data_IF_565397556515
#
_entry.id   IF_565397556515
#
_cell.length_a   1.000
_cell.length_b   1.000
_cell.length_c   1.000
_cell.angle_alpha   90.00
_cell.angle_beta   90.00
_cell.angle_gamma   90.00
#
_symmetry.space_group_name_H-M   'P 1'
#
loop_
_entity.id
_entity.type
_entity.pdbx_description
1 polymer ?
#
# COMPACT_ATOMS: atom_id res chain seq x y z
N UNK A 1 -42.58 -29.62 78.37
CA UNK A 1 -42.55 -28.02 77.33
C UNK A 1 -41.55 -28.55 76.75
N UNK A 2 -42.56 -28.41 74.95
CA UNK A 2 -42.06 -28.78 74.03
C UNK A 2 -41.37 -27.77 72.63
N UNK A 3 -40.40 -27.87 72.25
CA UNK A 3 -40.18 -26.88 71.67
C UNK A 3 -40.59 -26.86 70.15
N UNK A 4 -41.84 -26.14 70.12
CA UNK A 4 -42.02 -26.41 67.92
C UNK A 4 -41.09 -25.49 67.23
N UNK A 5 -40.34 -26.77 66.14
CA UNK A 5 -39.49 -25.69 65.30
C UNK A 5 -40.10 -25.07 64.19
N UNK A 6 -39.97 -23.69 64.28
CA UNK A 6 -40.02 -22.88 63.34
C UNK A 6 -39.66 -23.51 61.48
N UNK A 7 -40.65 -23.81 59.90
CA UNK A 7 -40.22 -23.84 59.19
C UNK A 7 -39.67 -22.77 58.70
N UNK A 8 -37.99 -23.32 57.74
CA UNK A 8 -37.19 -21.86 56.96
C UNK A 8 -37.57 -21.81 56.28
N UNK A 9 -37.94 -20.31 54.96
CA UNK A 9 -38.55 -20.24 53.90
C UNK A 9 -37.45 -20.25 52.66
N UNK A 10 -38.17 -21.10 51.55
CA UNK A 10 -37.46 -21.73 50.84
C UNK A 10 -36.64 -20.06 49.62
N UNK A 11 -35.59 -20.34 49.60
CA UNK A 11 -35.26 -19.30 48.28
C UNK A 11 -36.00 -19.37 46.93
N UNK A 12 -36.78 -18.09 46.59
CA UNK A 12 -37.56 -17.86 45.33
C UNK A 12 -36.19 -17.79 43.76
N UNK A 13 -36.41 -18.92 42.55
CA UNK A 13 -35.78 -18.66 41.70
C UNK A 13 -35.46 -17.32 41.30
N UNK A 14 -34.62 -16.33 40.65
CA UNK A 14 -34.55 -15.34 40.41
C UNK A 14 -34.00 -15.77 38.84
N UNK A 15 -34.95 -15.18 37.44
CA UNK A 15 -34.83 -15.39 36.18
C UNK A 15 -33.88 -14.96 35.67
N UNK A 16 -32.69 -15.30 34.99
CA UNK A 16 -31.65 -15.05 34.38
C UNK A 16 -31.97 -14.18 32.76
N UNK A 17 -31.52 -13.24 32.91
CA UNK A 17 -31.21 -12.63 31.32
C UNK A 17 -30.92 -13.22 30.25
N UNK A 18 -31.75 -13.19 29.32
CA UNK A 18 -31.50 -13.84 27.86
C UNK A 18 -30.26 -13.23 27.47
N UNK A 19 -29.04 -13.68 26.59
CA UNK A 19 -28.27 -12.63 26.04
C UNK A 19 -28.84 -12.11 24.52
N UNK A 20 -28.53 -11.05 24.84
CA UNK A 20 -29.16 -10.24 23.44
C UNK A 20 -28.28 -10.13 22.07
N UNK A 21 -28.63 -11.02 20.73
CA UNK A 21 -27.83 -10.87 20.10
C UNK A 21 -27.13 -10.33 19.71
N UNK A 22 -25.67 -9.77 19.19
CA UNK A 22 -24.77 -8.71 19.18
C UNK A 22 -25.18 -8.74 17.25
N UNK A 23 -25.04 -7.87 17.03
CA UNK A 23 -25.51 -7.84 15.18
C UNK A 23 -23.69 -7.80 14.61
N UNK A 24 -23.88 -9.20 13.84
CA UNK A 24 -22.43 -8.81 13.18
C UNK A 24 -21.80 -8.03 12.12
N UNK A 25 -20.76 -7.60 12.53
CA UNK A 25 -20.47 -6.26 11.36
C UNK A 25 -20.80 -6.84 10.29
N UNK A 26 -21.18 -5.70 9.14
CA UNK A 26 -20.92 -6.00 7.65
C UNK A 26 -19.51 -5.93 7.06
N UNK A 27 -19.11 -6.97 6.71
CA UNK A 27 -17.15 -6.56 5.87
C UNK A 27 -17.38 -5.63 5.27
N UNK A 28 -16.75 -4.50 5.33
CA UNK A 28 -16.53 -3.13 4.67
C UNK A 28 -15.96 -4.37 3.36
N UNK A 29 -16.58 -3.19 2.09
CA UNK A 29 -15.89 -3.72 0.46
C UNK A 29 -14.55 -3.59 0.59
N UNK A 30 -13.83 -4.38 0.25
CA UNK A 30 -12.47 -4.96 -0.21
C UNK A 30 -12.42 -4.03 -1.39
N UNK A 31 -11.95 -2.46 -1.36
CA UNK A 31 -11.71 -1.94 -2.99
C UNK A 31 -10.89 -2.93 -4.19
N UNK A 32 -11.88 -3.28 -5.25
CA UNK A 32 -11.30 -3.92 -6.23
C UNK A 32 -10.05 -2.93 -6.75
N UNK A 33 -9.07 -3.75 -7.09
CA UNK A 33 -7.64 -2.93 -7.60
C UNK A 33 -8.45 -2.56 -8.70
N UNK A 34 -8.16 -1.56 -9.80
CA UNK A 34 -8.46 -1.35 -10.73
C UNK A 34 -7.29 -2.23 -11.93
N UNK A 35 -7.36 -3.22 -12.48
CA UNK A 35 -6.28 -3.61 -12.72
C UNK A 35 -6.37 -3.51 -14.23
N UNK A 36 -5.17 -3.68 -14.40
CA UNK A 36 -4.38 -2.63 -15.80
C UNK A 36 -5.64 -1.82 -16.68
N UNK A 37 -5.49 -0.73 -16.97
CA UNK A 37 -5.85 -0.04 -17.66
C UNK A 37 -5.55 0.41 -19.46
N UNK A 38 -4.30 -0.07 -19.34
CA UNK A 38 -3.72 -0.41 -20.89
C UNK A 38 -2.13 -0.90 -20.93
N UNK A 39 -2.16 -0.83 -22.28
CA UNK A 39 -1.06 -1.38 -22.79
C UNK A 39 -0.29 -0.54 -24.07
N UNK A 40 0.41 -0.34 -23.81
CA UNK A 40 1.29 0.49 -25.66
C UNK A 40 2.61 0.30 -25.74
N UNK A 41 3.43 -0.01 -26.41
CA UNK A 41 4.61 0.14 -26.37
C UNK A 41 5.40 -0.73 -25.44
N UNK A 42 4.76 -1.69 -25.60
CA UNK A 42 6.13 -2.84 -24.25
C UNK A 42 5.55 -2.35 -22.81
N UNK A 43 4.89 -1.20 -22.51
CA UNK A 43 4.26 -1.12 -21.59
C UNK A 43 2.96 -1.48 -21.16
N UNK A 44 2.52 -1.49 -19.72
CA UNK A 44 1.39 -1.80 -18.86
C UNK A 44 1.21 -1.19 -18.21
N UNK A 45 -0.03 -0.54 -18.10
CA UNK A 45 -0.10 0.48 -16.97
C UNK A 45 -1.51 0.20 -16.19
N UNK A 46 -1.52 0.54 -14.93
CA UNK A 46 -2.78 1.12 -14.46
C UNK A 46 -2.99 1.95 -13.39
N UNK A 47 -4.14 2.11 -12.70
CA UNK A 47 -4.54 2.78 -11.43
C UNK A 47 -5.34 1.93 -10.43
N UNK A 48 -4.41 1.83 -9.45
CA UNK A 48 -4.98 1.01 -8.27
C UNK A 48 -5.69 2.02 -6.78
N UNK A 49 -6.59 1.94 -6.46
CA UNK A 49 -7.21 2.14 -5.36
C UNK A 49 -7.29 0.78 -4.47
N UNK A 50 -6.49 1.71 -3.12
CA UNK A 50 -6.26 0.80 -2.24
C UNK A 50 -6.43 0.96 -0.71
N UNK A 51 -6.95 0.40 0.12
CA UNK A 51 -7.59 0.87 1.72
C UNK A 51 -5.98 0.75 2.67
N UNK A 52 -6.05 1.53 3.90
CA UNK A 52 -4.81 1.43 4.69
C UNK A 52 -4.72 -0.26 5.01
N UNK A 53 -3.95 -1.00 5.29
CA UNK A 53 -3.81 -2.04 6.02
C UNK A 53 -4.17 -3.05 5.09
N UNK A 54 -4.20 -2.91 3.73
CA UNK A 54 -4.23 -4.16 2.88
C UNK A 54 -3.02 -4.58 2.07
N UNK A 55 -2.94 -5.40 1.44
CA UNK A 55 -2.29 -6.18 -0.01
C UNK A 55 -3.27 -5.76 -1.30
N UNK A 56 -2.78 -5.62 -1.82
CA UNK A 56 -2.96 -5.22 -2.95
C UNK A 56 -2.15 -5.54 -4.39
N UNK A 57 -2.45 -5.82 -5.56
CA UNK A 57 -1.56 -6.44 -6.96
C UNK A 57 -1.14 -5.50 -7.38
N UNK A 58 0.12 -4.96 -7.91
CA UNK A 58 0.78 -3.97 -8.77
C UNK A 58 1.46 -5.02 -9.80
N UNK A 59 0.80 -5.02 -11.34
CA UNK A 59 1.10 -6.11 -12.16
C UNK A 59 1.36 -7.67 -12.02
N UNK A 60 2.42 -8.03 -11.20
CA UNK A 60 2.11 -9.18 -10.93
C UNK A 60 3.03 -9.82 -9.33
N UNK A 61 2.61 -8.80 -8.59
CA UNK A 61 3.29 -8.76 -7.51
C UNK A 61 2.29 -8.19 -6.49
N UNK A 62 2.24 -8.68 -5.24
CA UNK A 62 1.85 -7.89 -4.24
C UNK A 62 2.46 -7.00 -3.13
N UNK A 63 1.91 -5.88 -2.84
CA UNK A 63 1.90 -4.94 -1.87
C UNK A 63 1.38 -4.73 -0.23
N UNK A 64 1.88 -4.36 0.55
CA UNK A 64 1.14 -3.89 1.36
C UNK A 64 1.08 -2.28 2.18
N UNK A 65 0.08 -1.74 1.84
CA UNK A 65 -0.04 -0.55 2.44
C UNK A 65 -0.40 -0.28 3.63
N UNK A 66 -0.06 0.52 4.30
CA UNK A 66 -0.53 1.54 5.67
C UNK A 66 -0.72 2.74 5.29
N UNK A 67 -1.67 3.60 5.28
CA UNK A 67 -1.51 5.12 5.96
C UNK A 67 -0.85 5.84 7.10
N UNK A 68 -0.18 6.58 7.03
CA UNK A 68 1.09 6.93 7.73
C UNK A 68 0.07 8.45 8.71
N UNK A 69 0.17 9.62 7.54
CA UNK A 69 -0.53 10.65 8.44
C UNK A 69 -1.63 11.50 7.09
N UNK A 70 -3.03 11.12 6.85
CA UNK A 70 -3.76 11.56 5.73
C UNK A 70 -3.74 12.93 5.85
N UNK A 71 -3.91 13.90 6.55
CA UNK A 71 -3.58 15.05 6.13
C UNK A 71 -2.16 15.45 5.35
N UNK A 72 -1.23 14.82 5.77
CA UNK A 72 0.00 15.53 4.71
C UNK A 72 0.25 14.16 3.45
N UNK A 73 -0.90 13.29 3.66
CA UNK A 73 -0.44 12.36 2.29
C UNK A 73 0.90 11.87 2.65
N UNK A 74 1.02 11.17 3.73
CA UNK A 74 2.02 10.01 4.09
C UNK A 74 1.53 8.91 4.35
N UNK A 75 2.15 7.95 3.58
CA UNK A 75 1.75 6.49 3.50
C UNK A 75 3.19 5.46 3.68
N UNK A 76 2.96 4.00 4.11
CA UNK A 76 3.79 2.99 4.13
C UNK A 76 4.09 1.93 3.44
N UNK A 77 4.83 1.92 2.37
CA UNK A 77 5.16 0.38 1.73
C UNK A 77 5.82 -0.56 2.61
N UNK A 78 5.42 -2.02 2.94
CA UNK A 78 6.12 -2.77 3.90
C UNK A 78 6.48 -4.10 2.77
N UNK A 79 8.06 -4.50 3.47
CA UNK A 79 8.94 -4.56 2.60
C UNK A 79 8.57 -6.65 3.47
N UNK A 80 8.75 -6.73 4.57
CA UNK A 80 8.89 -8.45 5.23
C UNK A 80 7.23 -8.72 5.61
N UNK A 81 7.10 -9.88 5.03
CA UNK A 81 5.90 -10.53 5.39
C UNK A 81 4.76 -10.92 4.58
N UNK A 82 5.08 -10.45 3.30
CA UNK A 82 3.86 -10.65 2.38
C UNK A 82 4.04 -11.28 1.34
N UNK A 83 4.81 -12.37 1.49
CA UNK A 83 5.02 -13.56 0.22
C UNK A 83 6.27 -13.47 -0.32
N UNK A 84 6.34 -14.59 -0.74
CA UNK A 84 7.40 -14.99 -1.80
C UNK A 84 7.21 -14.18 -2.92
N UNK A 85 7.96 -13.47 -3.42
CA UNK A 85 7.36 -13.05 -5.23
C UNK A 85 8.55 -13.09 -6.15
N UNK A 86 8.27 -14.20 -6.51
CA UNK A 86 8.65 -14.81 -8.16
C UNK A 86 8.02 -14.59 -9.32
N UNK A 87 8.77 -13.47 -9.86
CA UNK A 87 9.97 -13.30 -9.62
C UNK A 87 10.36 -12.26 -8.78
N UNK A 88 11.67 -11.77 -7.73
CA UNK A 88 11.48 -10.91 -6.84
C UNK A 88 11.44 -10.14 -7.50
N UNK A 89 11.17 -8.58 -6.29
CA UNK A 89 10.53 -7.62 -6.74
C UNK A 89 12.10 -6.76 -6.15
N UNK A 90 12.62 -5.67 -6.44
CA UNK A 90 13.25 -4.92 -5.76
C UNK A 90 12.72 -3.59 -5.93
N UNK A 91 13.21 -3.13 -4.78
CA UNK A 91 12.89 -0.97 -5.20
C UNK A 91 14.01 -0.52 -5.24
N UNK A 92 13.57 0.84 -6.12
CA UNK A 92 14.87 1.64 -6.74
C UNK A 92 14.80 2.59 -5.70
N UNK A 93 16.24 3.39 -5.75
CA UNK A 93 16.49 4.65 -5.37
C UNK A 93 16.25 4.76 -3.73
N UNK A 94 16.45 3.78 -3.19
CA UNK A 94 15.98 4.06 -1.33
C UNK A 94 16.85 4.80 -0.58
N UNK A 95 16.27 5.28 -0.14
CA UNK A 95 17.25 6.19 0.95
C UNK A 95 17.22 5.45 2.57
N UNK A 96 18.26 5.22 3.42
CA UNK A 96 18.26 4.96 4.29
C UNK A 96 17.87 6.37 5.25
N UNK A 97 16.96 6.40 6.79
CA UNK A 97 16.72 7.56 7.32
C UNK A 97 18.08 8.36 7.41
N UNK A 98 17.48 9.74 7.84
CA UNK A 98 16.43 10.11 7.10
C UNK A 98 15.96 11.08 5.67
N UNK A 99 14.58 9.64 5.36
CA UNK A 99 14.13 10.46 4.21
C UNK A 99 13.52 11.66 4.35
N UNK A 100 12.91 12.60 2.85
CA UNK A 100 12.04 13.60 2.87
C UNK A 100 10.72 13.35 3.67
N UNK A 101 10.31 12.11 3.57
CA UNK A 101 9.08 11.89 3.96
C UNK A 101 8.57 11.54 5.94
N UNK A 102 9.99 11.63 6.51
CA UNK A 102 9.81 11.88 7.62
C UNK A 102 11.59 11.53 8.62
N UNK A 103 11.29 12.96 9.82
CA UNK A 103 12.96 12.35 10.69
C UNK A 103 12.93 11.04 11.00
N UNK A 104 14.03 10.81 10.68
CA UNK A 104 14.20 9.05 11.02
C UNK A 104 13.63 7.98 10.79
N UNK A 105 12.85 7.84 9.35
CA UNK A 105 12.27 6.97 8.60
C UNK A 105 12.70 6.59 7.13
N UNK A 106 13.18 5.34 6.74
CA UNK A 106 13.93 5.55 5.45
C UNK A 106 12.25 5.72 4.31
N UNK A 107 13.20 6.06 2.99
CA UNK A 107 12.11 6.16 1.77
C UNK A 107 12.80 6.33 0.60
N UNK A 108 12.98 6.90 -0.13
CA UNK A 108 13.23 7.04 -1.48
C UNK A 108 13.14 8.66 -2.09
N UNK A 109 14.63 8.87 -3.04
CA UNK A 109 14.03 9.42 -4.48
C UNK A 109 14.12 9.39 -5.23
N UNK A 110 12.78 10.12 -5.37
CA UNK A 110 11.82 9.30 -6.63
C UNK A 110 12.43 10.04 -8.05
N UNK A 111 12.12 9.94 -8.88
CA UNK A 111 12.31 10.54 -10.63
C UNK A 111 10.87 11.41 -10.60
N UNK A 112 11.51 12.83 -11.36
CA UNK A 112 10.96 13.84 -11.70
C UNK A 112 9.68 13.31 -12.46
N UNK A 113 8.42 13.46 -12.49
CA UNK A 113 7.52 13.53 -13.67
C UNK A 113 7.53 14.52 -14.43
N UNK A 114 9.09 14.57 -15.58
CA UNK A 114 8.96 15.74 -16.66
C UNK A 114 8.23 15.27 -17.95
N UNK A 115 7.24 15.89 -18.44
CA UNK A 115 6.05 15.97 -18.97
C UNK A 115 7.33 16.11 -20.27
N UNK A 116 7.96 16.65 -20.53
CA UNK A 116 8.62 17.29 -21.78
C UNK A 116 10.04 15.94 -21.95
N UNK A 117 9.82 15.16 -21.06
CA UNK A 117 10.83 14.02 -20.91
C UNK A 117 9.97 12.91 -21.42
N UNK A 118 9.75 12.69 -22.99
CA UNK A 118 9.85 11.59 -23.34
C UNK A 118 10.27 10.09 -23.31
N UNK A 119 11.35 10.25 -22.61
CA UNK A 119 12.02 9.09 -21.72
C UNK A 119 12.38 9.68 -20.44
N UNK A 120 12.92 8.50 -19.64
CA UNK A 120 12.92 8.52 -18.40
C UNK A 120 14.59 7.72 -18.46
N UNK A 121 15.61 8.59 -18.46
CA UNK A 121 17.02 8.18 -18.38
C UNK A 121 17.14 7.02 -17.53
N UNK A 122 17.41 5.69 -18.24
CA UNK A 122 18.32 4.95 -17.76
C UNK A 122 19.10 4.73 -16.15
N UNK A 123 19.99 6.06 -16.53
CA UNK A 123 20.39 6.33 -15.02
C UNK A 123 20.10 6.52 -14.38
N UNK A 124 18.53 7.58 -14.33
CA UNK A 124 17.83 7.64 -12.93
C UNK A 124 17.25 6.81 -12.26
N UNK A 125 17.56 5.57 -12.85
CA UNK A 125 17.30 4.33 -12.30
C UNK A 125 18.18 3.75 -11.49
N UNK A 126 19.02 4.27 -10.51
CA UNK A 126 20.25 3.94 -9.85
C UNK A 126 19.66 2.63 -9.28
N UNK A 127 19.49 1.80 -8.92
CA UNK A 127 19.65 0.39 -8.93
C UNK A 127 18.85 -0.38 -7.84
N UNK A 128 18.01 -0.87 -8.85
CA UNK A 128 16.77 -1.58 -7.93
C UNK A 128 17.76 -2.88 -7.13
N UNK A 129 18.27 -2.45 -5.95
CA UNK A 129 19.38 -3.19 -5.60
C UNK A 129 19.07 -3.71 -4.52
N UNK A 130 18.01 -3.18 -3.52
CA UNK A 130 17.35 -3.87 -2.04
C UNK A 130 15.96 -4.84 -2.45
N UNK A 131 16.32 -5.55 -2.40
CA UNK A 131 15.27 -6.89 -2.38
C UNK A 131 13.89 -6.49 -1.50
N UNK A 132 12.69 -6.56 -1.99
CA UNK A 132 11.42 -5.92 -1.39
C UNK A 132 11.50 -7.15 0.08
N UNK A 133 11.76 -7.76 0.34
CA UNK A 133 11.77 -8.97 1.45
C UNK A 133 13.16 -7.92 2.60
N UNK A 134 13.49 -7.91 2.19
CA UNK A 134 15.13 -6.74 3.10
C UNK A 134 14.85 -5.67 3.22
N UNK A 135 13.54 -5.11 3.55
CA UNK A 135 13.52 -3.86 4.21
C UNK A 135 11.88 -4.25 5.14
N UNK A 136 11.64 -3.64 5.96
CA UNK A 136 10.85 -3.48 7.01
C UNK A 136 9.72 -2.71 6.25
N UNK A 137 9.74 -1.65 6.22
CA UNK A 137 8.70 -0.67 5.59
C UNK A 137 9.61 0.74 4.86
N UNK A 138 9.07 1.65 3.94
CA UNK A 138 9.95 2.60 3.51
C UNK A 138 8.47 3.39 3.26
N UNK A 139 8.80 4.72 3.90
CA UNK A 139 7.99 5.79 3.50
C UNK A 139 7.43 6.66 2.05
N UNK A 140 6.43 7.31 2.06
CA UNK A 140 6.36 7.90 0.61
C UNK A 140 5.50 9.13 1.28
N UNK A 141 5.61 10.06 0.55
CA UNK A 141 4.26 11.56 -0.03
C UNK A 141 3.77 11.18 -1.12
N UNK A 142 2.21 11.82 -0.70
CA UNK A 142 1.55 11.59 -2.70
C UNK A 142 2.15 13.01 -2.86
N UNK A 143 1.28 13.01 -4.49
CA UNK A 143 1.60 14.45 -5.02
C UNK A 143 0.96 15.75 -4.40
N UNK A 144 0.11 15.41 -3.59
CA UNK A 144 0.16 16.94 -2.43
C UNK A 144 0.78 16.73 -1.34
N UNK A 145 1.75 15.94 -1.30
CA UNK A 145 2.45 16.40 0.43
C UNK A 145 4.05 16.78 -0.17
N UNK A 146 4.82 17.38 0.79
CA UNK A 146 5.53 17.97 0.53
C UNK A 146 7.20 17.24 0.65
N UNK A 147 6.70 16.02 1.10
CA UNK A 147 7.59 15.31 0.73
C UNK A 147 7.28 13.81 -0.34
N UNK A 148 6.60 14.47 -1.31
CA UNK A 148 6.59 13.46 -2.74
C UNK A 148 7.77 13.63 -3.36
N UNK A 149 8.58 12.48 -3.68
CA UNK A 149 10.16 12.45 -4.36
C UNK A 149 9.84 12.30 -5.56
N UNK A 150 8.66 11.80 -6.71
CA UNK A 150 8.50 11.49 -7.79
C UNK A 150 8.17 10.14 -8.20
N UNK A 151 8.16 9.76 -8.72
CA UNK A 151 7.98 8.12 -9.33
C UNK A 151 8.80 7.36 -8.46
N UNK A 152 8.40 6.70 -8.32
CA UNK A 152 9.02 5.08 -7.54
C UNK A 152 9.27 4.34 -8.53
N UNK A 153 11.06 3.94 -8.68
CA UNK A 153 11.14 2.22 -9.38
C UNK A 153 11.23 1.30 -8.86
N UNK A 154 10.76 0.40 -9.57
CA UNK A 154 11.15 -0.93 -9.18
C UNK A 154 11.48 -2.12 -10.37
N UNK A 155 11.76 -2.94 -9.61
CA UNK A 155 12.51 -4.30 -10.71
C UNK A 155 11.41 -5.68 -10.35
N UNK A 156 11.28 -6.44 -11.52
CA UNK A 156 10.38 -7.55 -11.15
C UNK A 156 10.77 -8.66 -12.09
N UNK A 157 11.83 -9.51 -12.47
CA UNK A 157 12.14 -10.18 -13.16
C UNK A 157 12.21 -9.66 -14.39
N UNK A 158 13.70 -8.80 -14.24
CA UNK A 158 14.51 -8.07 -15.09
C UNK A 158 13.30 -6.82 -16.03
N UNK A 159 12.01 -6.76 -15.17
CA UNK A 159 11.08 -5.33 -15.91
C UNK A 159 11.51 -4.61 -15.01
N UNK A 160 11.84 -3.50 -15.63
CA UNK A 160 11.46 -1.90 -14.69
C UNK A 160 9.67 -1.79 -14.68
N UNK A 161 10.09 -0.85 -13.34
CA UNK A 161 8.61 -0.37 -13.33
C UNK A 161 8.19 1.40 -12.30
N UNK A 162 7.66 1.59 -12.56
CA UNK A 162 7.18 2.71 -11.66
C UNK A 162 6.03 2.84 -11.16
N UNK A 163 6.06 3.49 -9.89
CA UNK A 163 4.79 3.28 -9.12
C UNK A 163 4.73 5.51 -8.76
N UNK A 164 3.65 5.76 -8.91
CA UNK A 164 3.41 7.17 -8.70
C UNK A 164 1.97 7.51 -7.42
N UNK A 165 2.51 7.65 -6.48
CA UNK A 165 1.69 8.13 -5.22
C UNK A 165 0.78 9.12 -5.99
N UNK A 166 -0.42 9.01 -6.09
CA UNK A 166 -1.14 10.24 -6.00
C UNK A 166 -2.04 10.78 -5.12
N UNK A 167 -2.55 10.33 -4.40
CA UNK A 167 -3.50 10.84 -3.39
C UNK A 167 -3.89 9.45 -2.15
N UNK A 168 -4.20 10.19 -1.07
CA UNK A 168 -4.16 9.66 -0.18
C UNK A 168 -6.02 10.33 0.00
N UNK A 169 -7.10 9.40 0.33
CA UNK A 169 -8.27 9.91 0.58
C UNK A 169 -9.13 10.01 1.73
N UNK A 170 -9.72 10.54 2.39
CA UNK A 170 -10.25 10.86 4.29
C UNK A 170 -10.61 9.41 4.34
N UNK A 171 -10.87 8.52 4.02
CA UNK A 171 -10.96 7.05 4.48
C UNK A 171 -9.83 5.82 4.32
N UNK A 172 -8.73 7.23 4.23
CA UNK A 172 -7.02 6.42 3.83
C UNK A 172 -6.94 5.57 2.89
N UNK A 173 -7.65 5.67 1.61
CA UNK A 173 -7.61 4.67 0.70
C UNK A 173 -6.40 5.73 -0.08
N UNK A 174 -5.52 4.94 -0.52
CA UNK A 174 -3.93 5.49 -1.49
C UNK A 174 -5.20 5.28 -3.23
N UNK A 175 -4.44 6.28 -3.53
CA UNK A 175 -4.53 6.06 -4.99
C UNK A 175 -3.58 5.79 -6.03
N UNK A 176 -3.04 5.10 -6.25
CA UNK A 176 -1.64 5.24 -7.02
C UNK A 176 -1.56 4.83 -8.75
N UNK A 177 -1.03 5.45 -9.64
CA UNK A 177 -0.85 5.22 -10.98
C UNK A 177 0.92 3.86 -10.94
N UNK A 178 0.59 3.06 -12.01
CA UNK A 178 1.89 2.38 -12.33
C UNK A 178 2.07 1.88 -13.42
N UNK A 179 3.27 1.61 -14.10
CA UNK A 179 3.54 1.29 -14.82
C UNK A 179 4.60 0.63 -14.89
N UNK A 180 4.90 -0.54 -15.80
CA UNK A 180 6.09 -2.13 -16.14
C UNK A 180 6.36 -2.14 -17.51
N UNK A 181 7.19 -2.25 -17.71
CA UNK A 181 7.52 -2.23 -19.26
C UNK A 181 7.87 -3.68 -19.35
N UNK A 182 7.82 -4.26 -20.66
CA UNK A 182 8.25 -5.63 -20.68
C UNK A 182 10.23 -5.79 -21.08
N UNK A 183 10.04 -7.28 -20.96
CA UNK A 183 11.89 -7.13 -21.07
C UNK A 183 12.57 -6.71 -21.76
N UNK A 184 13.94 -5.53 -21.95
CA UNK A 184 14.63 -5.20 -22.49
C UNK A 184 14.10 -3.48 -22.90
N UNK A 185 12.68 -3.45 -22.61
CA UNK A 185 12.21 -2.13 -22.73
C UNK A 185 12.32 -0.93 -21.69
N UNK A 186 13.23 0.00 -22.14
CA UNK A 186 13.92 0.82 -21.35
C UNK A 186 13.76 2.39 -21.36
N UNK A 187 12.85 2.56 -22.47
CA UNK A 187 11.92 3.92 -22.70
C UNK A 187 10.71 3.57 -22.39
N UNK A 188 10.23 4.47 -21.25
CA UNK A 188 9.37 4.94 -21.37
C UNK A 188 8.32 6.09 -21.84
N UNK A 189 8.26 5.41 -23.44
CA UNK A 189 7.59 6.87 -24.44
C UNK A 189 6.15 6.32 -23.70
N UNK A 190 5.35 7.79 -23.49
CA UNK A 190 4.04 7.85 -24.00
C UNK A 190 2.96 6.60 -23.48
N UNK A 191 3.11 5.96 -22.01
CA UNK A 191 1.92 5.46 -21.51
C UNK A 191 0.57 6.62 -21.21
N UNK A 192 -0.22 6.53 -21.92
CA UNK A 192 -1.49 7.61 -21.91
C UNK A 192 -1.21 7.92 -20.29
N UNK A 193 -1.43 7.36 -19.60
CA UNK A 193 -1.85 7.87 -18.12
C UNK A 193 -0.40 8.79 -17.79
N UNK A 194 1.14 9.04 -17.96
CA UNK A 194 1.96 9.80 -17.24
C UNK A 194 1.53 11.13 -16.95
N UNK A 195 0.81 11.43 -18.72
CA UNK A 195 0.01 12.96 -18.37
C UNK A 195 -1.08 13.15 -17.08
N UNK A 196 -0.40 14.13 -16.50
CA UNK A 196 -1.28 14.61 -14.97
C UNK A 196 -3.10 14.55 -15.05
#
# INVERSE_FOLDING_TARGET
PTATATPTPTPTPTSTPTPTATATPTPTPTPTPVGSQGYANGIRWGTTIVSSSSSFPIGDFTQYYSSAQVQLGLGYFYGTGYGDTDPAIYLGNLVSAPSLCANGRPGYTGIPIDLAATVIPADAINNASIQYSNFDYIMFGTRESDCYSGLMPFMQGNRLGFIDFVSIDSNKNLTINWWIADAGVTQFFAAPSMAP
#
